data_IF_255820408248
#
_entry.id   IF_255820408248
#
_cell.length_a   1.000
_cell.length_b   1.000
_cell.length_c   1.000
_cell.angle_alpha   90.00
_cell.angle_beta   90.00
_cell.angle_gamma   90.00
#
_symmetry.space_group_name_H-M   'P 1'
#
loop_
_entity.id
_entity.type
_entity.pdbx_description
1 polymer ?
#
# COMPACT_ATOMS: atom_id res chain seq x y z
N UNK A 1 98.41 -18.89 42.26
CA UNK A 1 98.12 -18.44 40.83
C UNK A 1 96.55 -18.79 40.26
N UNK A 2 95.78 -19.94 40.68
CA UNK A 2 95.24 -20.71 40.43
C UNK A 2 94.07 -20.74 40.56
N UNK A 3 93.67 -19.62 41.53
CA UNK A 3 92.43 -18.76 42.23
C UNK A 3 91.92 -18.23 40.81
N UNK A 4 92.58 -17.22 40.76
CA UNK A 4 92.09 -16.19 39.51
C UNK A 4 92.09 -16.97 38.25
N UNK A 5 92.95 -17.61 37.56
CA UNK A 5 92.23 -18.30 36.62
C UNK A 5 91.12 -19.11 36.16
N UNK A 6 90.46 -19.53 37.86
CA UNK A 6 89.25 -20.20 37.44
C UNK A 6 88.01 -18.98 37.64
N UNK A 7 88.31 -17.70 38.75
CA UNK A 7 87.37 -16.83 37.98
C UNK A 7 87.10 -16.12 36.90
N UNK A 8 88.07 -16.25 36.06
CA UNK A 8 87.87 -15.52 34.73
C UNK A 8 87.69 -16.88 33.46
N UNK A 9 87.12 -17.73 34.03
CA UNK A 9 86.72 -18.71 32.87
C UNK A 9 84.98 -18.75 33.51
N UNK A 10 84.70 -18.87 34.75
CA UNK A 10 82.92 -18.72 35.30
C UNK A 10 82.87 -17.57 35.08
N UNK A 11 82.90 -16.65 34.60
CA UNK A 11 82.43 -15.31 34.22
C UNK A 11 82.55 -14.98 32.55
N UNK A 12 83.10 -15.85 31.64
CA UNK A 12 83.31 -15.66 30.73
C UNK A 12 82.24 -17.02 30.02
N UNK A 13 82.00 -17.86 30.83
CA UNK A 13 80.73 -18.81 30.54
C UNK A 13 79.40 -18.34 31.34
N UNK A 14 79.28 -17.48 32.01
CA UNK A 14 78.31 -17.40 32.24
C UNK A 14 77.77 -16.00 31.38
N UNK A 15 78.81 -15.20 30.76
CA UNK A 15 78.73 -14.13 29.74
C UNK A 15 77.89 -14.83 28.38
N UNK A 16 78.64 -16.09 28.10
CA UNK A 16 78.28 -17.16 27.24
C UNK A 16 76.87 -17.42 27.04
N UNK A 17 76.37 -18.27 28.63
CA UNK A 17 75.04 -18.41 29.00
C UNK A 17 74.13 -17.49 28.55
N UNK A 18 74.66 -16.50 28.86
CA UNK A 18 73.57 -15.30 29.14
C UNK A 18 73.01 -14.76 27.62
N UNK A 19 74.41 -14.30 26.45
CA UNK A 19 74.29 -14.23 25.29
C UNK A 19 73.82 -15.42 24.50
N UNK A 20 73.53 -16.62 24.50
CA UNK A 20 73.06 -17.60 24.19
C UNK A 20 71.49 -18.05 25.04
N UNK A 21 71.15 -17.47 25.75
CA UNK A 21 69.79 -17.40 26.27
C UNK A 21 69.12 -16.23 25.28
N UNK A 22 69.59 -15.13 25.89
CA UNK A 22 69.25 -14.19 25.10
C UNK A 22 68.75 -14.05 23.71
N UNK A 23 69.89 -14.77 23.02
CA UNK A 23 69.53 -15.21 21.38
C UNK A 23 68.59 -15.92 21.31
N UNK A 24 68.04 -16.97 21.88
CA UNK A 24 67.01 -17.91 22.06
C UNK A 24 65.76 -17.25 22.29
N UNK A 25 65.91 -15.92 23.23
CA UNK A 25 64.34 -14.98 23.70
C UNK A 25 64.63 -14.12 22.48
N UNK A 26 65.35 -13.42 21.97
CA UNK A 26 64.75 -12.54 20.76
C UNK A 26 64.47 -13.41 19.61
N UNK A 27 64.82 -14.73 19.11
CA UNK A 27 64.49 -15.58 18.11
C UNK A 27 62.96 -15.88 18.14
N UNK A 28 62.59 -16.46 19.67
CA UNK A 28 61.42 -16.97 19.42
C UNK A 28 60.52 -15.77 20.03
N UNK A 29 60.97 -14.37 20.23
CA UNK A 29 60.03 -13.12 20.67
C UNK A 29 59.46 -13.04 19.26
N UNK A 30 60.98 -12.55 17.79
CA UNK A 30 60.38 -12.52 16.46
C UNK A 30 59.78 -13.75 15.64
N UNK A 31 59.92 -14.80 16.44
CA UNK A 31 58.83 -16.04 15.85
C UNK A 31 57.22 -15.49 16.47
N UNK A 32 57.40 -15.58 17.70
CA UNK A 32 55.62 -14.98 18.05
C UNK A 32 55.27 -13.55 17.57
N UNK A 33 55.50 -12.38 17.53
CA UNK A 33 55.61 -11.52 16.57
C UNK A 33 55.13 -11.86 15.38
N UNK A 34 55.90 -12.57 14.47
CA UNK A 34 55.35 -13.17 12.98
C UNK A 34 54.34 -13.37 13.37
N UNK A 35 54.13 -13.99 14.12
CA UNK A 35 52.79 -15.07 14.46
C UNK A 35 51.11 -14.38 14.83
N UNK A 36 51.48 -13.26 15.35
CA UNK A 36 50.52 -12.32 15.93
C UNK A 36 49.59 -12.13 14.31
N UNK A 37 50.33 -11.86 13.18
CA UNK A 37 49.55 -11.08 11.98
C UNK A 37 48.34 -12.63 11.59
N UNK A 38 48.96 -13.35 11.50
CA UNK A 38 48.40 -14.81 11.08
C UNK A 38 46.85 -15.35 11.99
N UNK A 39 47.61 -14.92 13.55
CA UNK A 39 46.24 -15.03 14.64
C UNK A 39 45.09 -14.02 14.32
N UNK A 40 45.48 -12.57 13.69
CA UNK A 40 44.78 -11.90 13.32
C UNK A 40 43.94 -11.58 12.04
N UNK A 41 44.47 -12.30 11.16
CA UNK A 41 44.00 -12.43 9.77
C UNK A 41 42.80 -13.30 9.10
N UNK A 42 42.12 -14.06 11.05
CA UNK A 42 41.02 -15.08 10.94
C UNK A 42 39.88 -14.12 11.58
N UNK A 43 40.28 -13.01 11.86
CA UNK A 43 39.27 -11.79 12.72
C UNK A 43 39.00 -10.88 11.64
N UNK A 44 39.33 -10.89 10.10
CA UNK A 44 39.67 -10.36 9.28
C UNK A 44 38.32 -10.43 8.90
N UNK A 45 36.78 -11.22 8.75
CA UNK A 45 35.91 -10.62 7.45
C UNK A 45 34.48 -11.23 8.11
N UNK A 46 34.08 -10.85 9.25
CA UNK A 46 32.13 -11.41 8.95
C UNK A 46 32.50 -10.68 6.92
N UNK A 47 32.42 -11.40 6.04
CA UNK A 47 32.34 -11.16 4.32
C UNK A 47 30.53 -10.81 4.47
N UNK A 48 30.21 -9.30 5.04
CA UNK A 48 28.74 -9.06 4.94
C UNK A 48 27.99 -9.72 3.59
N UNK A 49 27.23 -10.71 3.39
CA UNK A 49 26.57 -10.82 2.67
C UNK A 49 25.32 -10.38 2.23
N UNK A 50 25.67 -9.18 1.61
CA UNK A 50 24.48 -8.18 1.16
C UNK A 50 23.56 -8.87 0.10
N UNK A 51 24.38 -9.90 -0.35
CA UNK A 51 23.09 -10.67 -1.50
C UNK A 51 22.01 -11.50 -0.85
N UNK A 52 22.86 -12.15 0.33
CA UNK A 52 21.59 -12.45 1.61
C UNK A 52 20.46 -11.62 2.18
N UNK A 53 21.23 -10.60 2.39
CA UNK A 53 20.65 -9.52 3.14
C UNK A 53 19.43 -8.87 2.18
N UNK A 54 19.65 -8.34 0.59
CA UNK A 54 19.12 -8.00 -0.24
C UNK A 54 18.13 -9.16 -0.46
N UNK A 55 18.36 -10.37 -1.06
CA UNK A 55 17.30 -11.46 -0.81
C UNK A 55 16.09 -12.21 0.08
N UNK A 56 16.77 -11.76 1.45
CA UNK A 56 15.61 -11.88 2.36
C UNK A 56 14.67 -10.71 2.37
N UNK A 57 15.54 -8.94 2.26
CA UNK A 57 14.67 -8.27 2.10
C UNK A 57 13.60 -8.24 0.93
N UNK A 58 14.00 -8.70 -0.17
CA UNK A 58 13.15 -8.65 -0.99
C UNK A 58 11.85 -9.68 -1.09
N UNK A 59 11.97 -10.92 -0.47
CA UNK A 59 11.11 -12.30 0.00
C UNK A 59 10.21 -11.40 0.87
N UNK A 60 10.80 -10.57 2.33
CA UNK A 60 9.89 -9.78 2.75
C UNK A 60 8.58 -9.06 1.91
N UNK A 61 9.03 -8.09 1.23
CA UNK A 61 8.25 -7.28 0.12
C UNK A 61 7.48 -7.86 -0.12
N UNK A 62 8.06 -8.77 -1.47
CA UNK A 62 6.65 -9.54 -2.15
C UNK A 62 6.55 -10.80 -2.09
N UNK A 63 6.41 -11.67 -0.55
CA UNK A 63 5.86 -12.49 -0.60
C UNK A 63 5.15 -12.65 0.68
N UNK A 64 5.62 -11.55 1.69
CA UNK A 64 4.97 -11.81 3.06
C UNK A 64 3.83 -10.38 3.23
N UNK A 65 2.50 -10.73 3.53
CA UNK A 65 1.70 -9.65 3.73
C UNK A 65 1.75 -8.57 4.65
N UNK A 66 2.65 -8.66 5.17
CA UNK A 66 2.91 -7.98 6.20
C UNK A 66 2.52 -8.17 7.90
N UNK A 67 2.84 -7.87 8.78
CA UNK A 67 2.06 -7.38 10.11
C UNK A 67 2.40 -6.33 10.72
N UNK A 68 1.12 -5.85 11.66
CA UNK A 68 0.31 -6.31 11.85
C UNK A 68 -0.89 -6.81 10.74
N UNK A 69 -1.79 -8.28 11.04
CA UNK A 69 -2.65 -8.15 9.56
C UNK A 69 -4.29 -8.09 10.38
N UNK A 70 -4.64 -7.23 11.54
CA UNK A 70 -5.53 -6.87 11.65
C UNK A 70 -5.19 -5.79 12.72
N UNK A 71 -6.11 -4.68 12.72
CA UNK A 71 -5.82 -3.92 11.34
C UNK A 71 -4.28 -3.97 10.41
N UNK A 72 -4.82 -4.24 8.86
CA UNK A 72 -3.66 -4.37 8.50
C UNK A 72 -2.55 -3.09 8.24
N UNK A 73 -1.52 -2.97 8.70
CA UNK A 73 -0.76 -2.40 8.59
C UNK A 73 -0.61 -0.97 7.96
N UNK A 74 -0.92 -1.29 6.48
CA UNK A 74 -2.01 -0.14 5.65
C UNK A 74 -2.79 0.57 6.38
N UNK A 75 -3.34 0.47 6.91
CA UNK A 75 -4.59 1.07 6.96
C UNK A 75 -4.61 1.86 8.51
N UNK A 76 -3.38 2.04 9.02
CA UNK A 76 -2.94 2.79 10.33
C UNK A 76 -3.09 4.35 9.31
N UNK A 77 -3.46 5.28 10.03
CA UNK A 77 -3.69 6.61 9.90
C UNK A 77 -2.39 7.90 10.60
N UNK A 78 -2.91 9.55 10.18
CA UNK A 78 -2.41 10.22 10.81
C UNK A 78 -2.47 10.27 12.30
N UNK A 79 -2.98 9.76 12.76
CA UNK A 79 -3.31 9.67 14.56
C UNK A 79 -2.73 8.24 14.91
N UNK A 80 -2.81 7.47 13.96
CA UNK A 80 -1.67 5.99 14.18
C UNK A 80 -0.32 5.99 14.24
N UNK A 81 0.03 7.12 14.12
CA UNK A 81 2.07 7.58 14.03
C UNK A 81 2.86 7.77 15.06
N UNK A 82 1.74 7.32 16.18
CA UNK A 82 2.58 6.75 17.29
C UNK A 82 2.08 5.46 17.63
N UNK A 83 1.69 4.84 17.00
CA UNK A 83 1.73 3.11 16.49
C UNK A 83 3.05 2.51 15.68
N UNK A 84 3.12 3.18 15.10
CA UNK A 84 4.59 2.86 14.16
C UNK A 84 5.48 1.23 13.94
N UNK A 85 5.68 1.55 16.14
CA UNK A 85 6.70 0.54 16.55
C UNK A 85 5.95 -0.47 16.29
N UNK A 86 4.70 -0.61 16.78
CA UNK A 86 3.61 -2.07 16.20
C UNK A 86 3.60 -2.58 15.43
N UNK A 87 4.73 -1.64 13.98
CA UNK A 87 4.52 -2.18 12.92
C UNK A 87 5.94 -3.50 12.90
N UNK A 88 5.67 -4.92 12.86
CA UNK A 88 6.69 -5.69 12.78
C UNK A 88 7.26 -6.04 11.35
N UNK A 89 6.61 -5.80 10.07
CA UNK A 89 6.87 -6.07 9.12
C UNK A 89 6.17 -5.65 7.47
N UNK A 90 7.11 -4.74 6.97
CA UNK A 90 6.57 -4.21 5.78
C UNK A 90 6.00 -5.41 4.34
N UNK A 91 5.21 -6.10 4.44
CA UNK A 91 5.13 -7.07 3.49
C UNK A 91 4.06 -6.22 2.48
N UNK A 92 4.52 -6.53 1.16
CA UNK A 92 3.15 -5.98 0.61
C UNK A 92 2.35 -6.53 -0.39
N UNK A 93 2.91 -8.16 0.14
CA UNK A 93 1.83 -8.86 -0.60
C UNK A 93 0.18 -8.77 -1.07
N UNK A 94 -0.63 -9.18 -1.42
CA UNK A 94 -1.89 -9.38 -1.00
C UNK A 94 -2.26 -9.97 0.16
N UNK A 95 -1.63 -11.49 -0.01
CA UNK A 95 -1.75 -12.33 0.75
C UNK A 95 -0.61 -13.66 0.69
N UNK A 96 -0.78 -14.77 1.75
CA UNK A 96 0.69 -15.55 1.51
C UNK A 96 0.28 -16.82 0.73
N UNK A 97 -1.08 -16.16 0.05
CA UNK A 97 -1.30 -17.45 -1.17
C UNK A 97 -0.58 -16.66 -2.40
N UNK A 98 -0.59 -15.70 -2.38
CA UNK A 98 -0.46 -14.40 -3.97
C UNK A 98 1.09 -14.46 -3.89
N UNK A 99 1.99 -15.05 -3.52
CA UNK A 99 3.62 -14.21 -3.80
C UNK A 99 4.15 -13.62 -4.98
N UNK A 100 4.60 -12.72 -4.88
CA UNK A 100 4.42 -11.15 -5.86
C UNK A 100 3.63 -10.86 -6.54
N UNK A 101 2.24 -10.79 -5.75
CA UNK A 101 1.07 -10.16 -6.27
C UNK A 101 0.66 -8.39 -5.00
N UNK A 102 1.56 -7.59 -5.70
CA UNK A 102 1.45 -6.43 -4.08
C UNK A 102 -0.10 -5.87 -4.09
N UNK A 103 -0.37 -5.28 -3.53
CA UNK A 103 -1.34 -4.35 -2.83
C UNK A 103 -0.81 -2.92 -3.05
N UNK A 104 -1.69 -2.66 -4.30
CA UNK A 104 -1.51 -0.75 -4.59
C UNK A 104 -1.85 0.06 -3.21
N UNK A 105 -2.86 -0.08 -2.16
CA UNK A 105 -2.51 0.32 -0.73
C UNK A 105 -1.33 0.42 -0.13
N UNK A 106 -0.93 -0.77 -0.27
CA UNK A 106 0.65 -1.22 0.95
C UNK A 106 1.59 -0.57 -0.52
N UNK A 107 1.85 -0.93 -1.15
CA UNK A 107 2.58 -0.14 -2.04
C UNK A 107 3.05 1.45 -2.69
N UNK A 108 1.55 2.23 -2.04
CA UNK A 108 1.20 3.37 -1.92
C UNK A 108 2.12 3.77 -0.74
N UNK A 109 1.61 3.71 0.30
CA UNK A 109 1.89 3.92 1.78
C UNK A 109 3.81 3.64 2.21
N UNK A 110 4.34 2.91 1.45
CA UNK A 110 5.48 2.12 1.65
C UNK A 110 6.01 2.77 0.83
N UNK A 111 5.96 3.67 -0.21
CA UNK A 111 6.43 4.53 -0.73
C UNK A 111 6.08 5.88 -0.34
N UNK A 112 5.55 6.17 0.92
CA UNK A 112 5.07 7.45 1.18
C UNK A 112 4.60 8.50 0.02
N UNK A 113 3.88 7.65 -0.61
CA UNK A 113 2.65 8.44 -1.49
C UNK A 113 1.44 9.00 -1.06
N UNK A 114 1.50 8.31 0.21
CA UNK A 114 0.02 8.44 1.03
C UNK A 114 0.57 9.70 1.88
N UNK A 115 0.02 11.27 2.03
CA UNK A 115 0.70 11.99 2.86
C UNK A 115 0.30 11.97 4.70
N UNK A 116 -0.61 11.28 4.77
CA UNK A 116 -1.56 10.95 6.62
C UNK A 116 -0.38 10.13 7.04
N UNK A 117 0.49 8.93 6.54
CA UNK A 117 1.13 7.91 7.34
C UNK A 117 2.15 7.86 6.43
N UNK A 118 3.64 8.47 6.98
CA UNK A 118 4.73 7.93 6.26
C UNK A 118 6.30 7.58 6.90
N UNK A 119 6.54 6.96 6.03
CA UNK A 119 7.91 5.83 7.02
C UNK A 119 9.58 6.39 6.62
N UNK A 120 9.78 6.63 7.46
CA UNK A 120 10.91 7.19 7.14
C UNK A 120 12.44 6.22 7.13
N UNK A 121 13.74 7.19 7.08
CA UNK A 121 14.86 5.80 6.49
C UNK A 121 15.06 5.03 7.89
N UNK A 122 14.80 4.82 8.76
CA UNK A 122 15.16 4.33 10.44
C UNK A 122 13.94 3.40 10.36
N UNK A 123 12.55 3.49 10.02
CA UNK A 123 11.89 2.94 10.22
C UNK A 123 11.94 1.47 8.38
N UNK A 124 12.49 1.92 7.86
CA UNK A 124 13.03 0.58 6.78
C UNK A 124 14.12 -0.10 7.34
N UNK A 125 15.50 0.86 8.18
CA UNK A 125 15.71 0.14 8.55
C UNK A 125 15.85 -0.96 9.37
N UNK A 126 15.11 -0.23 10.68
CA UNK A 126 14.57 -1.18 11.73
C UNK A 126 13.47 -2.79 10.87
N UNK A 127 12.53 -2.26 10.36
CA UNK A 127 11.48 -2.94 9.70
C UNK A 127 11.20 -3.76 9.00
N UNK A 128 12.14 -3.52 7.60
CA UNK A 128 12.50 -3.79 6.61
C UNK A 128 14.06 -4.84 6.31
N UNK A 129 14.58 -4.06 6.64
CA UNK A 129 16.55 -4.38 6.79
C UNK A 129 16.84 -5.17 7.65
N UNK A 130 16.09 -6.19 8.03
CA UNK A 130 16.59 -7.41 9.48
C UNK A 130 17.59 -7.15 9.21
N UNK A 131 18.71 -6.75 10.31
CA UNK A 131 20.17 -6.76 10.35
C UNK A 131 20.88 -5.89 11.74
N UNK A 132 22.11 -6.60 12.22
CA UNK A 132 22.82 -6.13 13.33
C UNK A 132 23.72 -4.85 13.14
N UNK A 133 23.75 -4.85 11.52
CA UNK A 133 24.22 -3.58 10.88
C UNK A 133 23.91 -2.62 10.32
N UNK A 134 23.94 -1.62 10.65
CA UNK A 134 23.60 -0.33 9.46
C UNK A 134 24.15 -0.63 8.43
N UNK A 135 22.98 -0.78 7.05
CA UNK A 135 23.53 -0.74 5.94
C UNK A 135 22.75 0.58 5.21
N UNK A 136 23.57 0.86 4.34
CA UNK A 136 22.92 1.59 3.20
C UNK A 136 21.90 0.62 2.37
N UNK A 137 20.86 1.57 1.52
CA UNK A 137 20.32 1.18 0.86
C UNK A 137 19.50 1.75 -0.22
N UNK A 138 18.86 1.00 -1.14
CA UNK A 138 18.26 1.60 -1.74
C UNK A 138 16.90 0.48 -2.67
N UNK A 139 15.75 0.54 -2.29
CA UNK A 139 14.51 -0.20 -2.63
C UNK A 139 13.62 0.88 -3.83
N UNK A 140 13.59 0.26 -4.80
CA UNK A 140 12.48 0.73 -5.97
C UNK A 140 11.89 -0.03 -6.30
N UNK A 141 10.42 0.46 -6.99
CA UNK A 141 9.09 -0.21 -7.45
C UNK A 141 9.37 0.42 -8.97
N UNK A 142 9.62 -0.13 -10.33
CA UNK A 142 9.42 0.65 -11.37
C UNK A 142 8.11 0.03 -11.86
N UNK A 143 6.64 0.48 -12.34
CA UNK A 143 5.49 -0.37 -13.06
C UNK A 143 5.77 -0.23 -14.50
N UNK A 144 5.02 -0.88 -15.43
CA UNK A 144 5.34 -0.88 -16.22
C UNK A 144 4.14 -0.20 -17.15
N UNK A 145 3.45 0.36 -16.62
CA UNK A 145 2.16 1.76 -17.00
C UNK A 145 2.96 2.93 -16.36
N UNK A 146 4.16 3.32 -15.47
CA UNK A 146 4.09 4.45 -15.39
C UNK A 146 6.19 4.49 -15.39
N UNK A 147 6.53 5.80 -15.71
CA UNK A 147 7.44 6.31 -16.52
C UNK A 147 8.78 6.28 -15.04
N UNK A 148 7.56 7.14 -14.16
CA UNK A 148 8.72 7.06 -13.10
C UNK A 148 8.98 5.96 -11.98
N UNK A 149 10.00 5.55 -11.42
CA UNK A 149 10.07 4.39 -10.57
C UNK A 149 9.51 4.73 -9.56
N UNK A 150 9.38 4.18 -8.24
CA UNK A 150 9.29 4.56 -6.50
C UNK A 150 10.53 4.21 -6.38
N UNK A 151 10.66 5.22 -4.99
CA UNK A 151 11.71 5.02 -4.09
C UNK A 151 11.36 4.77 -2.83
N UNK A 152 11.88 4.19 -1.86
CA UNK A 152 11.69 3.82 -0.46
C UNK A 152 12.62 5.70 0.58
N UNK A 153 11.94 6.21 1.12
CA UNK A 153 12.69 7.03 1.49
C UNK A 153 14.08 7.10 2.18
N UNK A 154 14.55 7.54 2.02
CA UNK A 154 16.31 7.43 2.46
C UNK A 154 17.06 6.62 1.76
N UNK A 155 16.40 6.44 0.73
CA UNK A 155 17.25 4.84 0.00
C UNK A 155 18.35 6.14 -1.06
N UNK A 156 19.35 5.86 -0.87
CA UNK A 156 20.58 5.82 -1.52
C UNK A 156 20.87 6.14 -2.77
N UNK A 157 21.76 6.61 -3.46
CA UNK A 157 21.89 6.36 -4.92
C UNK A 157 22.79 5.21 -4.64
N UNK A 158 22.74 3.96 -5.79
CA UNK A 158 23.38 2.69 -6.10
C UNK A 158 24.86 3.17 -6.24
N UNK A 159 25.69 2.63 -5.26
CA UNK A 159 26.95 2.42 -5.21
C UNK A 159 27.79 2.31 -6.50
N UNK A 160 28.88 2.65 -6.91
CA UNK A 160 29.68 2.07 -8.10
C UNK A 160 30.81 0.89 -7.45
N UNK A 161 30.80 0.71 -6.24
CA UNK A 161 31.78 -0.29 -5.82
C UNK A 161 30.86 -1.73 -4.98
N UNK A 162 31.35 -2.62 -4.41
CA UNK A 162 30.53 -3.83 -4.00
C UNK A 162 28.81 -3.46 -3.18
N UNK A 163 28.04 -3.93 -3.71
CA UNK A 163 26.93 -4.06 -3.19
C UNK A 163 26.22 -5.44 -3.43
N UNK A 164 25.18 -5.60 -2.98
CA UNK A 164 24.53 -7.12 -2.69
C UNK A 164 22.86 -6.47 -3.43
N UNK A 165 22.56 -7.09 -4.42
CA UNK A 165 21.09 -6.95 -4.93
C UNK A 165 20.48 -7.88 -5.32
N UNK A 166 18.93 -7.86 -5.57
CA UNK A 166 17.59 -8.63 -6.24
C UNK A 166 16.45 -7.79 -6.74
N UNK A 167 16.09 -8.51 -7.91
CA UNK A 167 15.17 -8.03 -8.52
C UNK A 167 13.72 -9.28 -8.73
N UNK A 168 12.74 -9.09 -8.45
CA UNK A 168 11.85 -9.49 -8.57
C UNK A 168 10.93 -8.78 -9.55
N UNK A 169 10.37 -9.97 -10.19
CA UNK A 169 8.91 -9.61 -11.18
C UNK A 169 8.22 -9.94 -10.28
N UNK A 170 7.07 -8.76 -10.46
CA UNK A 170 6.16 -8.53 -9.22
C UNK A 170 4.81 -7.85 -10.10
N UNK A 171 3.40 -8.28 -9.83
CA UNK A 171 2.39 -7.83 -10.09
C UNK A 171 1.40 -7.01 -9.37
N UNK A 172 1.33 -5.48 -9.21
CA UNK A 172 0.69 -4.67 -8.20
C UNK A 172 -1.09 -4.49 -8.81
N UNK A 173 -1.91 -5.10 -8.14
CA UNK A 173 -3.27 -5.25 -7.89
C UNK A 173 -3.61 -3.60 -7.92
N UNK A 174 -4.48 -3.48 -9.05
CA UNK A 174 -4.97 -1.77 -8.87
C UNK A 174 -6.65 -2.27 -7.93
N UNK A 175 -7.26 -1.18 -8.03
CA UNK A 175 -8.56 -1.23 -7.38
C UNK A 175 -9.71 -1.46 -8.36
N UNK A 176 -10.51 -1.81 -7.85
CA UNK A 176 -11.85 -2.11 -8.74
C UNK A 176 -12.58 -0.76 -8.60
N UNK A 177 -13.14 -0.13 -9.86
CA UNK A 177 -13.73 0.92 -10.20
C UNK A 177 -15.32 0.74 -11.16
N UNK A 178 -16.12 0.50 -10.23
CA UNK A 178 -17.71 0.53 -11.13
C UNK A 178 -17.85 1.95 -11.76
N UNK A 179 -17.74 1.97 -13.36
CA UNK A 179 -17.53 2.64 -14.07
C UNK A 179 -19.17 2.65 -14.72
N UNK A 180 -20.08 3.49 -14.34
CA UNK A 180 -21.75 3.50 -14.72
C UNK A 180 -22.08 4.84 -15.35
N UNK A 181 -21.99 3.68 -16.94
CA UNK A 181 -22.37 4.78 -17.80
C UNK A 181 -23.56 4.62 -18.24
N UNK A 182 -24.52 5.69 -18.06
CA UNK A 182 -25.91 5.58 -17.99
C UNK A 182 -26.17 5.30 -19.35
N UNK A 183 -25.60 5.88 -20.55
CA UNK A 183 -25.73 5.51 -21.98
C UNK A 183 -26.48 3.94 -22.03
N UNK A 184 -25.73 3.06 -21.38
CA UNK A 184 -25.53 2.06 -21.48
C UNK A 184 -26.19 1.04 -20.32
N UNK A 185 -26.79 2.01 -19.40
CA UNK A 185 -27.95 0.91 -18.36
C UNK A 185 -29.05 1.82 -18.65
N UNK A 186 -30.33 1.10 -18.25
CA UNK A 186 -31.60 1.34 -18.31
C UNK A 186 -31.83 1.37 -16.90
N UNK A 187 -31.48 1.90 -16.09
CA UNK A 187 -31.53 2.61 -14.73
C UNK A 187 -32.69 3.89 -14.75
N UNK A 188 -33.37 4.02 -15.06
CA UNK A 188 -34.86 4.79 -15.30
C UNK A 188 -35.95 4.60 -15.19
N UNK A 189 -36.39 5.44 -13.86
CA UNK A 189 -38.21 5.47 -13.57
C UNK A 189 -39.25 6.81 -14.32
N UNK A 190 -40.52 6.35 -14.30
CA UNK A 190 -41.35 7.76 -15.16
C UNK A 190 -42.33 7.90 -14.14
N UNK A 191 -42.28 9.13 -14.14
CA UNK A 191 -43.25 9.97 -13.06
C UNK A 191 -44.49 10.66 -14.49
N UNK A 192 -45.48 11.04 -13.79
CA UNK A 192 -46.22 11.53 -14.77
C UNK A 192 -47.13 13.16 -14.00
N UNK A 193 -46.91 14.19 -14.41
CA UNK A 193 -47.57 15.30 -14.17
C UNK A 193 -47.06 15.70 -13.01
N UNK A 194 -45.77 16.04 -12.87
CA UNK A 194 -44.71 16.31 -11.58
C UNK A 194 -43.95 17.43 -11.90
N UNK A 195 -43.88 18.80 -11.25
CA UNK A 195 -42.72 19.53 -11.80
C UNK A 195 -41.40 19.89 -11.23
N UNK A 196 -41.61 19.04 -9.84
CA UNK A 196 -40.85 18.73 -9.33
C UNK A 196 -40.20 17.45 -8.40
N UNK A 197 -39.21 16.99 -8.61
CA UNK A 197 -39.02 15.38 -7.94
C UNK A 197 -37.99 15.23 -7.19
N UNK A 198 -37.70 14.52 -6.25
CA UNK A 198 -36.48 14.05 -5.57
C UNK A 198 -36.30 12.32 -6.09
N UNK A 199 -35.19 12.07 -6.30
CA UNK A 199 -35.40 10.40 -6.66
C UNK A 199 -33.49 10.53 -5.78
N UNK A 200 -33.29 8.75 -5.59
CA UNK A 200 -32.45 8.10 -5.72
C UNK A 200 -31.93 7.06 -6.33
N UNK A 201 -30.39 7.20 -6.78
CA UNK A 201 -29.62 6.15 -7.62
C UNK A 201 -28.95 5.16 -6.46
N UNK A 202 -28.87 4.37 -6.42
CA UNK A 202 -28.66 3.29 -5.08
C UNK A 202 -26.81 2.63 -6.17
N UNK A 203 -25.86 2.53 -5.56
CA UNK A 203 -24.90 1.49 -5.63
C UNK A 203 -25.30 0.41 -4.03
N UNK A 204 -25.13 -0.98 -4.63
CA UNK A 204 -25.01 -1.75 -3.45
C UNK A 204 -23.06 -2.46 -3.66
N UNK A 205 -22.75 -2.47 -2.51
CA UNK A 205 -21.65 -3.32 -2.26
C UNK A 205 -22.46 -4.48 -1.25
N UNK A 206 -22.16 -5.54 -1.91
CA UNK A 206 -22.28 -6.65 -1.51
C UNK A 206 -20.99 -7.63 -0.50
N UNK A 207 -21.00 -7.07 0.90
CA UNK A 207 -19.71 -7.77 0.93
C UNK A 207 -19.24 -9.35 1.10
N UNK A 208 -20.71 -10.30 1.68
CA UNK A 208 -20.15 -11.67 1.00
C UNK A 208 -19.92 -11.73 -0.34
N UNK A 209 -20.29 -11.32 -1.41
CA UNK A 209 -19.73 -11.88 -2.48
C UNK A 209 -18.59 -11.07 -2.94
N UNK A 210 -18.04 -10.32 -2.24
CA UNK A 210 -16.80 -9.58 -2.90
C UNK A 210 -15.69 -10.68 -1.67
N UNK A 211 -16.02 -10.46 -0.78
CA UNK A 211 -14.78 -11.41 0.06
C UNK A 211 -14.74 -12.72 -0.11
N UNK A 212 -16.12 -13.37 -1.50
CA UNK A 212 -16.03 -14.70 -1.34
C UNK A 212 -15.00 -15.59 -1.78
N UNK A 213 -14.69 -16.88 -0.83
CA UNK A 213 -12.99 -17.47 -1.14
C UNK A 213 -13.14 -18.23 -2.04
N UNK A 214 -14.14 -18.06 -2.90
CA UNK A 214 -14.23 -18.87 -4.44
C UNK A 214 -13.46 -18.31 -5.12
N UNK A 215 -13.11 -16.72 -5.10
CA UNK A 215 -12.30 -16.04 -5.81
C UNK A 215 -10.96 -16.29 -5.45
N UNK A 216 -10.17 -16.16 -6.24
CA UNK A 216 -8.90 -16.29 -5.62
C UNK A 216 -8.49 -14.57 -5.43
N UNK A 217 -7.22 -14.92 -4.01
CA UNK A 217 -6.94 -13.50 -3.52
C UNK A 217 -6.61 -12.25 -4.49
N UNK A 218 -5.77 -12.88 -5.48
CA UNK A 218 -4.91 -11.90 -6.82
C UNK A 218 -5.81 -10.82 -7.34
N UNK A 219 -7.66 -11.23 -7.16
CA UNK A 219 -8.78 -10.39 -8.16
C UNK A 219 -10.02 -9.95 -6.99
N UNK A 220 -9.69 -10.86 -5.66
CA UNK A 220 -10.54 -10.88 -4.93
C UNK A 220 -10.12 -9.37 -4.06
N UNK A 221 -11.28 -8.01 -4.42
CA UNK A 221 -11.89 -7.04 -3.98
C UNK A 221 -12.12 -7.17 -2.37
N UNK A 222 -11.31 -6.50 -1.89
CA UNK A 222 -11.44 -6.72 -0.24
C UNK A 222 -12.09 -4.97 0.66
N UNK A 223 -13.47 -4.93 0.72
CA UNK A 223 -13.37 -3.57 1.28
C UNK A 223 -13.00 -2.95 2.76
N UNK A 224 -11.90 -4.63 2.99
CA UNK A 224 -11.58 -4.11 4.51
C UNK A 224 -10.50 -3.08 4.22
N UNK A 225 -9.67 -3.37 2.84
CA UNK A 225 -7.89 -3.36 2.88
C UNK A 225 -8.13 -2.43 1.39
N UNK A 226 -9.03 -2.16 0.62
CA UNK A 226 -8.82 -1.87 -0.72
C UNK A 226 -10.07 -0.88 -0.70
N UNK A 227 -9.61 0.14 -1.95
CA UNK A 227 -9.88 1.44 -2.28
C UNK A 227 -11.10 1.13 -3.30
N UNK A 228 -12.46 1.12 -3.34
CA UNK A 228 -13.48 0.97 -4.18
C UNK A 228 -13.44 2.64 -4.59
N UNK A 229 -13.85 2.69 -6.31
CA UNK A 229 -14.24 3.66 -6.92
C UNK A 229 -15.18 3.82 -7.30
N UNK A 230 -16.17 4.76 -7.28
CA UNK A 230 -17.26 4.88 -8.09
C UNK A 230 -17.73 5.98 -9.11
N UNK A 231 -17.95 5.75 -10.13
CA UNK A 231 -18.10 6.58 -11.05
C UNK A 231 -19.49 6.87 -11.75
N UNK A 232 -20.25 8.00 -11.79
CA UNK A 232 -21.71 8.45 -12.69
C UNK A 232 -21.19 9.10 -13.68
N UNK A 233 -21.67 8.69 -15.30
CA UNK A 233 -21.45 9.48 -16.49
C UNK A 233 -22.72 9.26 -16.61
N UNK A 234 -23.04 9.88 -17.89
CA UNK A 234 -23.92 10.21 -19.11
C UNK A 234 -25.37 10.53 -17.93
N UNK A 235 -25.43 10.83 -17.27
CA UNK A 235 -26.30 10.84 -16.34
C UNK A 235 -27.68 11.50 -17.33
N UNK A 236 -27.25 13.02 -17.27
CA UNK A 236 -28.38 13.84 -17.88
C UNK A 236 -28.75 13.77 -19.12
N UNK A 237 -27.91 12.75 -19.91
CA UNK A 237 -28.10 13.01 -21.74
C UNK A 237 -28.57 11.86 -21.84
N UNK A 238 -29.15 10.69 -20.42
CA UNK A 238 -29.93 9.53 -20.97
C UNK A 238 -31.04 10.17 -20.56
N UNK A 239 -31.43 11.23 -19.93
CA UNK A 239 -32.91 11.45 -19.62
C UNK A 239 -33.46 12.17 -20.39
N UNK A 240 -32.12 13.46 -21.05
CA UNK A 240 -32.65 14.66 -22.00
C UNK A 240 -32.96 14.03 -23.47
N UNK A 241 -34.27 13.36 -23.42
CA UNK A 241 -34.29 12.97 -24.98
C UNK A 241 -35.61 13.82 -25.24
N UNK A 242 -35.11 14.95 -26.19
CA UNK A 242 -35.83 16.09 -26.95
C UNK A 242 -37.36 16.46 -26.70
N UNK A 243 -37.85 15.87 -25.66
CA UNK A 243 -39.53 16.82 -24.90
C UNK A 243 -39.50 16.96 -23.77
N UNK A 244 -38.16 16.41 -22.97
CA UNK A 244 -38.65 16.86 -21.52
C UNK A 244 -36.91 18.26 -20.95
N UNK A 245 -37.79 19.15 -20.65
CA UNK A 245 -36.74 19.67 -20.40
C UNK A 245 -36.61 19.89 -18.80
N UNK A 246 -35.81 19.29 -18.06
CA UNK A 246 -35.29 18.73 -17.15
C UNK A 246 -33.80 19.69 -16.68
N UNK A 247 -34.32 20.57 -15.47
CA UNK A 247 -32.51 20.77 -14.66
C UNK A 247 -32.95 19.55 -13.92
N UNK A 248 -31.26 18.86 -13.92
CA UNK A 248 -31.22 17.85 -13.13
C UNK A 248 -30.02 18.60 -11.95
N UNK A 249 -30.33 18.29 -10.66
CA UNK A 249 -28.96 18.61 -9.75
C UNK A 249 -28.63 17.40 -8.68
N UNK A 250 -27.42 17.52 -8.12
CA UNK A 250 -27.14 16.31 -7.62
C UNK A 250 -26.95 17.22 -6.09
N UNK A 251 -28.03 16.64 -5.06
CA UNK A 251 -28.07 17.13 -4.26
C UNK A 251 -27.13 16.48 -2.52
N UNK A 252 -26.35 15.21 -3.07
CA UNK A 252 -25.62 14.64 -2.13
C UNK A 252 -25.80 13.22 -2.07
N UNK A 253 -25.32 12.09 -1.15
CA UNK A 253 -25.04 10.72 -1.05
C UNK A 253 -25.68 10.83 0.65
N UNK A 254 -26.28 9.86 0.69
CA UNK A 254 -26.46 9.20 1.79
C UNK A 254 -25.70 6.89 2.44
N UNK A 255 -24.43 7.07 2.82
CA UNK A 255 -24.50 5.91 2.94
C UNK A 255 -25.54 5.10 4.14
N UNK A 256 -25.73 3.32 3.56
CA UNK A 256 -26.68 2.51 4.17
C UNK A 256 -26.53 1.24 4.51
N UNK A 257 -26.41 1.01 5.30
CA UNK A 257 -25.93 -0.42 6.25
C UNK A 257 -27.31 -1.29 5.60
N UNK A 258 -27.07 -2.29 4.89
CA UNK A 258 -28.46 -3.22 4.80
C UNK A 258 -28.25 -4.68 6.07
N UNK A 259 -29.67 -4.48 6.64
CA UNK A 259 -29.59 -5.37 7.30
C UNK A 259 -30.21 -6.80 6.99
N UNK A 260 -29.96 -7.99 7.87
CA UNK A 260 -30.55 -9.29 7.27
C UNK A 260 -31.82 -9.62 6.75
N UNK A 261 -32.72 -8.66 7.47
CA UNK A 261 -34.25 -8.27 7.12
C UNK A 261 -34.34 -7.70 6.34
N UNK A 262 -33.55 -7.15 4.79
CA UNK A 262 -33.58 -6.39 4.05
C UNK A 262 -33.86 -4.34 4.44
N UNK A 263 -33.85 -4.45 5.19
CA UNK A 263 -34.10 -2.89 5.84
C UNK A 263 -32.71 -2.21 5.79
N UNK A 264 -32.66 -1.29 5.86
CA UNK A 264 -31.54 -0.16 5.87
C UNK A 264 -31.29 0.95 6.83
N UNK A 265 -30.28 1.16 7.61
CA UNK A 265 -29.93 2.06 8.41
C UNK A 265 -29.30 3.01 7.66
N UNK A 266 -29.27 4.43 8.14
CA UNK A 266 -28.66 5.47 7.42
C UNK A 266 -27.62 5.34 8.30
N UNK A 267 -25.75 5.66 7.69
CA UNK A 267 -25.04 6.41 8.34
C UNK A 267 -25.15 7.63 8.43
N UNK A 268 -24.74 7.89 9.81
CA UNK A 268 -25.28 9.68 10.57
C UNK A 268 -23.36 10.12 9.85
N UNK A 269 -23.56 11.79 9.69
CA UNK A 269 -22.25 12.02 9.77
C UNK A 269 -21.17 11.99 8.37
N UNK A 270 -22.10 12.05 7.37
CA UNK A 270 -21.78 11.76 6.01
C UNK A 270 -20.75 13.54 5.31
N UNK A 271 -20.62 14.13 6.32
CA UNK A 271 -20.26 15.75 6.02
C UNK A 271 -18.78 15.70 6.90
N UNK A 272 -17.66 16.60 6.09
CA UNK A 272 -17.76 16.97 4.68
C UNK A 272 -17.56 15.42 4.28
N UNK A 273 -18.29 15.86 2.18
CA UNK A 273 -18.07 14.94 1.51
C UNK A 273 -16.62 13.92 0.98
N UNK A 274 -15.65 14.53 1.50
CA UNK A 274 -13.79 14.54 1.52
C UNK A 274 -13.35 14.92 3.00
N UNK A 275 -12.97 13.07 3.74
CA UNK A 275 -12.66 12.47 4.93
C UNK A 275 -11.53 11.74 4.36
N UNK A 276 -11.45 11.21 5.65
CA UNK A 276 -10.55 9.80 5.56
C UNK A 276 -11.18 8.70 5.24
N UNK A 277 -12.57 8.67 5.39
CA UNK A 277 -13.26 7.43 4.85
C UNK A 277 -14.04 7.49 3.62
N UNK A 278 -14.23 8.71 3.01
CA UNK A 278 -14.37 8.88 1.19
C UNK A 278 -14.12 10.19 0.85
N UNK A 279 -13.94 10.46 -0.67
CA UNK A 279 -14.28 11.45 -1.30
C UNK A 279 -14.87 11.52 -2.53
N UNK A 280 -15.64 12.93 -2.23
CA UNK A 280 -17.13 12.94 -3.51
C UNK A 280 -16.67 13.93 -4.31
N UNK A 281 -16.56 14.11 -5.53
CA UNK A 281 -16.42 15.24 -6.69
C UNK A 281 -17.55 15.27 -7.68
N UNK A 282 -17.68 16.15 -7.80
CA UNK A 282 -18.80 16.42 -9.42
C UNK A 282 -17.68 17.89 -10.05
N UNK A 283 -17.34 17.04 -11.23
CA UNK A 283 -16.51 17.10 -12.25
C UNK A 283 -15.28 18.09 -11.59
N UNK A 284 -14.44 16.86 -10.83
CA UNK A 284 -13.05 17.17 -10.33
C UNK A 284 -13.05 17.94 -9.26
N UNK A 285 -14.34 18.74 -8.92
CA UNK A 285 -14.31 19.57 -7.45
C UNK A 285 -14.63 18.88 -6.60
N UNK A 286 -14.36 19.39 -5.29
CA UNK A 286 -15.18 18.59 -4.14
C UNK A 286 -16.60 19.20 -3.56
N UNK A 287 -17.60 18.21 -3.56
CA UNK A 287 -18.87 18.62 -3.15
C UNK A 287 -18.63 19.62 -1.92
N UNK A 288 -19.58 20.61 -1.48
CA UNK A 288 -19.45 20.90 -0.20
C UNK A 288 -21.08 20.47 0.18
N UNK A 289 -21.56 20.00 1.30
CA UNK A 289 -23.19 19.27 1.95
C UNK A 289 -24.14 20.24 1.67
N UNK A 290 -24.01 20.87 1.89
CA UNK A 290 -25.19 22.15 1.50
C UNK A 290 -25.57 22.71 0.16
N UNK A 291 -24.76 22.89 -0.93
CA UNK A 291 -24.99 22.83 -2.41
C UNK A 291 -25.38 22.21 -3.25
N UNK A 292 -26.54 22.01 -3.67
CA UNK A 292 -27.07 21.38 -5.05
C UNK A 292 -25.94 21.36 -6.40
N UNK A 293 -25.57 20.45 -6.82
CA UNK A 293 -24.65 20.64 -8.10
C UNK A 293 -25.49 20.65 -9.43
N UNK A 294 -25.49 21.45 -10.19
CA UNK A 294 -25.93 21.31 -11.61
C UNK A 294 -25.51 20.09 -12.56
N UNK A 295 -26.08 18.92 -12.70
CA UNK A 295 -25.67 18.04 -13.77
C UNK A 295 -25.79 18.52 -14.96
N UNK A 296 -25.06 18.50 -16.17
CA UNK A 296 -25.53 18.63 -17.13
C UNK A 296 -24.65 17.04 -18.09
N UNK A 297 -24.62 17.40 -19.43
CA UNK A 297 -24.29 16.42 -20.43
C UNK A 297 -22.95 15.26 -20.32
N UNK A 298 -21.82 16.46 -19.88
CA UNK A 298 -20.63 16.62 -19.21
C UNK A 298 -20.34 15.86 -17.78
N UNK A 299 -21.65 15.92 -17.24
CA UNK A 299 -21.12 15.94 -15.83
C UNK A 299 -20.45 14.47 -15.29
N UNK A 300 -19.84 14.11 -14.60
CA UNK A 300 -19.08 12.95 -13.71
C UNK A 300 -18.96 13.22 -12.49
N UNK A 301 -20.07 11.93 -11.59
CA UNK A 301 -19.47 12.29 -10.67
C UNK A 301 -19.12 10.96 -10.08
N UNK A 302 -17.73 11.38 -9.33
CA UNK A 302 -16.85 10.11 -8.77
C UNK A 302 -16.79 10.04 -7.15
N UNK A 303 -16.50 8.69 -6.66
CA UNK A 303 -16.82 8.78 -5.28
C UNK A 303 -15.51 7.64 -4.94
N UNK A 304 -14.99 7.93 -4.06
CA UNK A 304 -13.79 7.35 -3.48
C UNK A 304 -14.17 6.61 -2.16
N UNK A 305 -14.39 5.43 -1.91
CA UNK A 305 -14.34 4.71 -0.82
C UNK A 305 -12.83 4.57 0.06
N UNK A 306 -12.45 4.94 0.90
CA UNK A 306 -11.40 4.71 1.60
C UNK A 306 -11.95 3.13 2.51
N UNK A 307 -10.36 2.51 2.07
CA UNK A 307 -10.85 1.08 3.43
C UNK A 307 -10.56 1.75 4.93
N UNK A 308 -10.85 1.01 5.87
CA UNK A 308 -11.75 -0.38 6.03
C UNK A 308 -13.08 0.44 5.58
N UNK A 309 -14.06 -0.19 4.76
CA UNK A 309 -15.35 0.45 5.15
C UNK A 309 -16.45 0.17 5.68
N UNK A 310 -17.10 0.95 6.23
CA UNK A 310 -18.16 0.58 7.18
C UNK A 310 -18.93 -0.66 7.13
N UNK A 311 -18.54 -0.97 8.57
CA UNK A 311 -19.60 -2.31 8.47
C UNK A 311 -18.81 -3.69 7.71
N UNK A 312 -17.31 -3.07 7.20
CA UNK A 312 -16.82 -4.11 6.41
C UNK A 312 -16.36 -5.84 6.61
N UNK A 313 -16.03 -5.66 8.00
CA UNK A 313 -16.20 -6.39 8.99
C UNK A 313 -17.38 -7.78 9.35
N UNK A 314 -18.46 -6.96 9.40
CA UNK A 314 -19.99 -7.89 9.11
C UNK A 314 -20.18 -8.35 7.09
N UNK A 315 -19.56 -9.58 7.78
CA UNK A 315 -19.33 -10.10 5.95
C UNK A 315 -20.96 -10.26 5.35
N UNK A 316 -21.83 -10.21 6.00
CA UNK A 316 -23.30 -10.62 5.82
C UNK A 316 -23.71 -9.47 5.33
N UNK A 317 -23.13 -8.27 5.70
CA UNK A 317 -23.56 -7.26 5.49
C UNK A 317 -23.52 -6.32 3.98
N UNK A 318 -24.19 -5.38 3.47
CA UNK A 318 -23.86 -4.75 2.14
C UNK A 318 -23.70 -3.13 2.70
N UNK A 319 -23.32 -2.39 2.02
CA UNK A 319 -22.87 -0.79 1.92
C UNK A 319 -23.87 -0.38 0.98
N UNK A 320 -24.66 0.34 0.92
CA UNK A 320 -25.94 0.78 0.19
C UNK A 320 -25.51 2.27 0.02
N UNK A 321 -24.72 3.07 -1.17
CA UNK A 321 -24.38 4.02 -1.65
C UNK A 321 -25.72 4.60 -2.29
N UNK A 322 -26.30 5.57 -2.02
CA UNK A 322 -27.56 6.65 -2.35
C UNK A 322 -27.28 7.80 -2.53
N UNK A 323 -27.26 7.70 -4.01
CA UNK A 323 -27.03 9.41 -4.90
C UNK A 323 -28.71 9.99 -5.21
N UNK A 324 -28.38 11.20 -4.67
CA UNK A 324 -29.77 11.83 -4.58
C UNK A 324 -29.83 12.64 -5.46
N UNK A 325 -30.71 12.66 -6.06
CA UNK A 325 -30.92 14.35 -7.56
C UNK A 325 -32.49 14.60 -7.20
N UNK A 326 -32.24 15.72 -7.93
CA UNK A 326 -33.33 16.97 -7.71
C UNK A 326 -33.74 17.15 -9.30
N UNK A 327 -34.74 16.91 -9.58
CA UNK A 327 -35.65 17.16 -10.93
C UNK A 327 -36.68 18.26 -10.72
N UNK A 328 -36.61 19.42 -11.66
CA UNK A 328 -37.40 20.10 -12.13
C UNK A 328 -38.20 20.08 -13.85
N UNK A 329 -39.06 19.78 -14.01
CA UNK A 329 -40.05 19.60 -15.29
C UNK A 329 -40.51 20.88 -15.69
N UNK A 330 -40.40 20.86 -17.23
CA UNK A 330 -41.33 21.57 -17.58
C UNK A 330 -43.19 21.31 -17.30
N UNK A 331 -43.75 22.37 -17.13
CA UNK A 331 -45.21 22.32 -16.84
C UNK A 331 -46.34 21.83 -18.10
N UNK A 332 -46.03 20.71 -17.89
CA UNK A 332 -46.81 19.94 -19.30
C UNK A 332 -47.50 18.47 -18.84
N UNK A 333 -48.23 18.23 -19.49
CA UNK A 333 -48.48 16.64 -19.18
C UNK A 333 -48.28 15.72 -19.68
N UNK A 334 -47.03 15.61 -19.70
CA UNK A 334 -45.79 14.60 -19.73
C UNK A 334 -45.45 13.32 -18.82
N UNK A 335 -45.24 12.22 -19.36
CA UNK A 335 -43.77 11.25 -18.65
C UNK A 335 -43.00 11.60 -18.72
N UNK A 336 -42.42 11.93 -17.37
CA UNK A 336 -41.04 12.45 -17.12
C UNK A 336 -39.97 11.34 -16.43
N UNK A 337 -39.11 11.38 -16.91
CA UNK A 337 -37.73 10.06 -16.74
C UNK A 337 -37.00 10.88 -15.72
N UNK A 338 -36.57 10.04 -14.28
CA UNK A 338 -35.50 9.92 -13.59
C UNK A 338 -34.57 9.02 -13.34
N UNK A 339 -33.46 8.67 -12.84
CA UNK A 339 -32.83 7.89 -12.64
C UNK A 339 -33.31 7.25 -11.67
N UNK A 340 -33.12 5.94 -11.69
CA UNK A 340 -33.94 4.73 -10.73
C UNK A 340 -33.08 3.52 -10.92
N UNK A 341 -33.44 2.75 -9.47
CA UNK A 341 -32.31 1.39 -9.57
C UNK A 341 -31.13 1.14 -8.73
N UNK A 342 -30.92 -0.09 -8.87
CA UNK A 342 -29.54 -0.14 -7.81
C UNK A 342 -28.98 -0.69 -8.88
N UNK A 343 -27.51 -0.26 -9.11
CA UNK A 343 -26.47 -0.95 -9.58
C UNK A 343 -25.78 -1.93 -8.72
N UNK A 344 -25.54 -2.84 -8.71
CA UNK A 344 -24.26 -3.96 -8.29
C UNK A 344 -23.13 -4.08 -8.28
N UNK A 345 -22.29 -3.55 -7.11
CA UNK A 345 -20.59 -3.41 -7.15
C UNK A 345 -20.45 -5.29 -7.22
N UNK A 346 -20.52 -5.90 -8.04
CA UNK A 346 -20.03 -7.41 -7.59
C UNK A 346 -19.17 -8.00 -8.71
N UNK A 347 -18.74 -9.02 -8.55
CA UNK A 347 -17.53 -9.62 -10.07
C UNK A 347 -18.38 -9.78 -11.39
N UNK A 348 -19.14 -9.11 -11.63
CA UNK A 348 -20.06 -9.49 -13.51
C UNK A 348 -19.35 -8.34 -14.37
N UNK A 349 -19.83 -7.79 -14.95
CA UNK A 349 -20.06 -7.20 -16.33
C UNK A 349 -20.12 -5.43 -15.12
N UNK A 350 -20.19 -5.57 -14.22
CA UNK A 350 -20.53 -4.48 -13.57
C UNK A 350 -19.67 -3.88 -13.19
N UNK A 351 -18.26 -4.62 -12.60
CA UNK A 351 -17.16 -3.54 -12.22
C UNK A 351 -16.40 -3.37 -13.27
N UNK A 352 -15.39 -2.89 -13.11
CA UNK A 352 -13.90 -3.02 -13.57
C UNK A 352 -13.33 -3.79 -12.62
N UNK A 353 -13.08 -5.38 -12.74
CA UNK A 353 -12.12 -6.00 -11.94
C UNK A 353 -10.80 -5.88 -11.66
N UNK A 354 -10.43 -5.68 -10.45
CA UNK A 354 -8.83 -5.96 -10.22
C UNK A 354 -7.92 -6.58 -11.47
N UNK A 355 -7.15 -4.95 -12.14
CA UNK A 355 -5.96 -5.56 -12.68
C UNK A 355 -4.90 -5.58 -12.46
N UNK A 356 -4.46 -6.59 -12.70
CA UNK A 356 -2.40 -6.68 -12.33
C UNK A 356 -1.68 -6.33 -13.38
N UNK A 357 -0.90 -5.02 -12.45
CA UNK A 357 -0.01 -4.31 -13.54
C UNK A 357 1.61 -5.22 -13.13
N UNK A 358 1.81 -5.06 -14.63
CA UNK A 358 3.54 -6.01 -14.10
C UNK A 358 4.44 -5.04 -13.68
N UNK A 359 5.20 -5.13 -12.79
CA UNK A 359 6.49 -4.20 -12.61
C UNK A 359 7.50 -5.40 -11.94
N UNK A 360 8.86 -4.09 -11.90
CA UNK A 360 10.13 -5.00 -11.10
C UNK A 360 10.34 -4.28 -9.83
N UNK A 361 10.66 -4.87 -8.58
CA UNK A 361 11.20 -4.33 -7.38
C UNK A 361 12.39 -5.16 -7.36
N UNK A 362 13.22 -4.03 -7.21
CA UNK A 362 14.53 -3.74 -6.96
C UNK A 362 15.02 -3.35 -5.70
N UNK A 363 15.83 -4.59 -4.77
CA UNK A 363 16.33 -4.33 -3.61
C UNK A 363 18.27 -3.92 -3.49
N UNK A 364 18.53 -2.81 -3.22
CA UNK A 364 20.07 -2.76 -3.24
C UNK A 364 20.66 -2.94 -1.89
N UNK A 365 21.31 -3.09 -1.39
CA UNK A 365 22.10 -3.05 -0.19
C UNK A 365 23.98 -3.05 -0.17
N UNK A 366 24.30 -2.65 0.58
CA UNK A 366 25.89 -2.41 0.81
C UNK A 366 26.41 -1.42 2.43
#
# INVERSE_FOLDING_TARGET
MDAIKRLKNEDAILSVDFLAGFTIFILSLIMVISLVPGVLAGIQSNNIDYDAVAYRTSVILVEDPGAPSNPSWNLMGEYDMQHKDEIQRLGLAVSKDTPNILSRAKVDKFFNRTPDFTFSAEDFREKVIFGDLTYLYNISLRLDTESESYYAEGGDSVPTFQYGYMRRLVKVKEPSVADINFASYAYTGSVENVSVLSRNFSVKIPYEDLINRSVNPAYRIDPQSEHLTIVLSNMYSHLNTTTDNVTMNFDGIGLYKQLDDGSTILIPGLYPYDNDTYSLKVDGTSVPADSPKLVDNSSVIRMELYPPLPFSNEITSSLNVKFSFSYAYADNPAVHKYLSGTHQYDYTTNVTQPKLVDGVMEVTIW
#
